data_IF_161333111486
#
_entry.id   IF_161333111486
#
_cell.length_a   1.000
_cell.length_b   1.000
_cell.length_c   1.000
_cell.angle_alpha   90.00
_cell.angle_beta   90.00
_cell.angle_gamma   90.00
#
_symmetry.space_group_name_H-M   'P 1'
#
loop_
_entity.id
_entity.type
_entity.pdbx_description
1 polymer ?
#
# COMPACT_ATOMS: atom_id res chain seq x y z
N UNK A 1 -1.75 -37.98 -20.29
CA UNK A 1 -3.25 -37.47 -19.60
C UNK A 1 -3.06 -35.55 -19.55
N UNK A 2 -4.44 -35.15 -19.90
CA UNK A 2 -4.89 -34.31 -20.32
C UNK A 2 -4.50 -32.78 -18.79
N UNK A 3 -4.00 -32.39 -18.94
CA UNK A 3 -3.65 -31.20 -17.79
C UNK A 3 -5.47 -30.60 -17.45
N UNK A 4 -4.94 -30.33 -15.86
CA UNK A 4 -6.20 -29.79 -15.04
C UNK A 4 -6.71 -28.87 -15.13
N UNK A 5 -7.14 -27.53 -15.95
CA UNK A 5 -7.72 -26.41 -15.64
C UNK A 5 -7.75 -26.34 -14.23
N UNK A 6 -6.71 -25.03 -13.64
CA UNK A 6 -7.44 -24.42 -12.44
C UNK A 6 -8.27 -23.28 -13.02
N UNK A 7 -8.55 -22.03 -11.73
CA UNK A 7 -9.56 -20.82 -12.05
C UNK A 7 -9.30 -20.33 -11.46
N UNK A 8 -9.40 -18.63 -11.74
CA UNK A 8 -9.37 -17.48 -10.79
C UNK A 8 -11.09 -16.87 -10.66
N UNK A 9 -11.02 -16.01 -9.71
CA UNK A 9 -12.28 -15.03 -9.27
C UNK A 9 -11.68 -13.88 -9.24
N UNK A 10 -12.65 -12.82 -9.95
CA UNK A 10 -12.39 -11.58 -9.78
C UNK A 10 -13.80 -10.57 -9.75
N UNK A 11 -14.17 -10.22 -8.54
CA UNK A 11 -15.39 -9.76 -8.50
C UNK A 11 -17.00 -10.47 -9.16
N UNK A 12 -16.73 -11.55 -8.28
CA UNK A 12 -17.80 -12.37 -8.70
C UNK A 12 -18.04 -13.36 -10.05
N UNK A 13 -16.88 -13.15 -10.84
CA UNK A 13 -16.97 -14.11 -12.13
C UNK A 13 -15.79 -14.87 -11.92
N UNK A 14 -16.04 -16.16 -12.42
CA UNK A 14 -15.37 -17.48 -12.54
C UNK A 14 -14.74 -17.65 -13.80
N UNK A 15 -13.33 -17.70 -13.86
CA UNK A 15 -12.59 -18.15 -14.99
C UNK A 15 -11.33 -19.17 -15.24
N UNK A 16 -11.44 -20.41 -16.09
CA UNK A 16 -10.33 -21.21 -16.02
C UNK A 16 -8.81 -20.66 -16.16
N UNK A 17 -7.95 -21.01 -15.94
CA UNK A 17 -6.56 -20.96 -15.75
C UNK A 17 -5.85 -22.56 -15.94
N UNK A 18 -4.60 -22.49 -15.53
CA UNK A 18 -4.14 -23.95 -14.95
C UNK A 18 -2.83 -23.72 -14.94
N UNK A 19 -2.14 -24.38 -13.51
CA UNK A 19 -1.62 -24.16 -12.86
C UNK A 19 0.41 -24.54 -12.90
N UNK A 20 1.62 -23.76 -12.57
CA UNK A 20 2.91 -23.80 -12.72
C UNK A 20 3.22 -25.30 -11.93
N UNK A 21 4.08 -26.10 -12.72
CA UNK A 21 4.31 -27.12 -11.86
C UNK A 21 6.14 -27.60 -12.24
N UNK A 22 6.67 -28.67 -11.57
CA UNK A 22 7.91 -29.50 -12.25
C UNK A 22 7.67 -30.50 -12.79
N UNK A 23 8.83 -30.54 -13.65
CA UNK A 23 8.76 -31.02 -14.94
C UNK A 23 8.30 -32.89 -14.91
N UNK A 24 7.48 -33.06 -16.07
CA UNK A 24 7.21 -33.05 -17.27
C UNK A 24 6.41 -31.65 -17.80
N UNK A 25 6.67 -30.94 -16.45
CA UNK A 25 5.64 -29.65 -17.62
C UNK A 25 6.49 -28.93 -18.07
N UNK A 26 6.16 -28.42 -19.04
CA UNK A 26 7.49 -28.08 -19.73
C UNK A 26 7.12 -26.37 -20.09
N UNK A 27 7.02 -25.79 -18.92
CA UNK A 27 6.20 -24.75 -18.04
C UNK A 27 6.11 -23.33 -18.57
N UNK A 28 5.36 -22.17 -19.24
CA UNK A 28 5.35 -21.21 -17.79
C UNK A 28 4.03 -20.68 -17.39
N UNK A 29 3.65 -21.41 -15.75
CA UNK A 29 2.82 -20.51 -15.54
C UNK A 29 2.74 -19.50 -15.25
N UNK A 30 2.76 -18.35 -15.62
CA UNK A 30 2.49 -16.89 -15.20
C UNK A 30 1.36 -16.59 -14.07
N UNK A 31 1.18 -17.00 -12.94
CA UNK A 31 0.56 -16.97 -12.16
C UNK A 31 0.51 -15.24 -11.50
N UNK A 32 -0.40 -14.43 -12.45
CA UNK A 32 -0.92 -13.17 -11.64
C UNK A 32 -1.73 -12.83 -10.29
N UNK A 33 -1.44 -12.52 -9.59
CA UNK A 33 -2.76 -12.74 -8.47
C UNK A 33 -2.40 -10.87 -8.25
N UNK A 34 -3.95 -10.62 -8.28
CA UNK A 34 -4.23 -8.88 -8.59
C UNK A 34 -5.29 -9.24 -7.28
N UNK A 35 -4.61 -8.66 -6.01
CA UNK A 35 -5.44 -8.56 -4.43
C UNK A 35 -6.03 -6.87 -4.49
N UNK A 36 -6.98 -6.53 -4.31
CA UNK A 36 -7.54 -5.45 -3.49
C UNK A 36 -7.50 -5.95 -2.09
N UNK A 37 -6.94 -4.81 -1.26
CA UNK A 37 -6.76 -5.18 0.35
C UNK A 37 -7.52 -3.57 0.28
N UNK A 38 -8.76 -3.41 0.84
CA UNK A 38 -9.47 -1.99 1.06
C UNK A 38 -8.63 -1.85 2.79
N UNK A 39 -7.14 -0.87 2.48
CA UNK A 39 -6.62 -0.62 3.17
C UNK A 39 -7.10 1.23 3.90
N UNK A 40 -7.13 1.68 5.21
CA UNK A 40 -6.99 2.52 5.71
C UNK A 40 -5.66 3.12 6.27
N UNK A 41 -5.24 4.93 6.30
CA UNK A 41 -4.57 5.14 6.63
C UNK A 41 -3.93 4.54 8.04
N UNK A 42 -5.29 4.12 8.89
CA UNK A 42 -4.60 3.30 10.08
C UNK A 42 -3.84 2.03 10.22
N UNK A 43 -4.67 1.29 8.56
CA UNK A 43 -4.23 -0.02 8.79
C UNK A 43 -2.82 -0.10 8.55
N UNK A 44 -2.56 0.81 7.56
CA UNK A 44 -1.37 1.17 6.54
C UNK A 44 -0.17 1.65 8.29
N UNK A 45 -0.50 2.54 8.93
CA UNK A 45 -0.17 3.00 10.30
C UNK A 45 0.50 2.15 11.42
N UNK A 46 -0.42 1.08 11.12
CA UNK A 46 -0.17 0.29 12.04
C UNK A 46 1.02 -0.98 11.35
N UNK A 47 0.83 -1.41 10.42
CA UNK A 47 1.62 -2.08 9.58
C UNK A 47 3.05 -1.65 9.79
N UNK A 48 3.31 0.00 9.65
CA UNK A 48 4.30 0.30 9.87
C UNK A 48 5.42 0.17 11.52
N UNK A 49 3.89 0.39 12.40
CA UNK A 49 4.46 0.57 13.63
C UNK A 49 4.54 -0.98 14.56
N UNK A 50 4.34 -1.85 13.44
CA UNK A 50 4.59 -3.46 13.79
C UNK A 50 6.15 -3.63 13.45
N UNK A 51 6.30 -3.04 12.44
CA UNK A 51 7.80 -2.75 11.84
C UNK A 51 8.66 -2.42 12.69
N UNK A 52 8.55 -1.25 13.69
CA UNK A 52 9.29 -0.32 13.93
C UNK A 52 9.46 -1.01 15.61
N UNK A 53 8.31 -1.72 16.33
CA UNK A 53 8.56 -2.39 17.28
C UNK A 53 9.22 -3.77 17.45
N UNK A 54 9.72 -4.30 15.71
CA UNK A 54 10.23 -5.42 15.47
C UNK A 54 11.75 -5.44 15.36
N UNK A 55 12.04 -3.70 15.58
CA UNK A 55 13.64 -3.16 15.24
C UNK A 55 13.92 -2.32 13.96
N UNK A 56 12.76 -1.99 13.49
CA UNK A 56 12.94 -1.15 12.53
C UNK A 56 12.99 -0.06 13.06
N UNK A 57 13.32 1.24 12.18
CA UNK A 57 13.45 2.83 12.39
C UNK A 57 12.40 3.61 11.95
N UNK A 58 11.97 4.70 12.48
CA UNK A 58 11.13 5.83 11.54
C UNK A 58 11.65 6.58 10.14
N UNK A 59 12.73 6.43 10.29
CA UNK A 59 13.71 7.00 9.27
C UNK A 59 13.82 5.73 7.88
N UNK A 60 13.24 4.88 8.29
CA UNK A 60 13.32 3.61 7.17
C UNK A 60 12.39 4.27 5.99
N UNK A 61 11.43 5.29 7.05
CA UNK A 61 10.01 5.60 6.31
C UNK A 61 10.50 6.78 5.51
N UNK A 62 11.53 7.19 5.27
CA UNK A 62 11.80 8.63 4.44
C UNK A 62 12.31 8.24 3.08
N UNK A 63 12.51 7.10 2.78
CA UNK A 63 12.62 5.96 1.71
C UNK A 63 11.29 5.39 1.44
N UNK A 64 10.64 6.01 0.39
CA UNK A 64 9.45 5.57 -0.39
C UNK A 64 9.10 4.48 -1.13
N UNK A 65 10.33 4.18 -1.49
CA UNK A 65 10.39 2.55 -2.25
C UNK A 65 10.66 1.74 -0.77
N UNK A 66 11.25 1.81 0.03
CA UNK A 66 11.63 1.16 0.65
C UNK A 66 10.30 0.78 1.95
N UNK A 67 9.57 2.08 2.00
CA UNK A 67 8.48 1.95 2.59
C UNK A 67 6.96 1.30 2.46
N UNK A 68 6.93 2.35 1.06
CA UNK A 68 6.09 1.06 0.31
C UNK A 68 6.40 -0.20 0.05
N UNK A 69 7.73 -1.13 0.25
CA UNK A 69 7.88 -1.99 0.03
C UNK A 69 7.53 -3.06 1.02
N UNK A 70 7.62 -2.22 2.69
CA UNK A 70 7.40 -2.83 3.80
C UNK A 70 5.85 -2.78 4.41
N UNK A 71 5.17 -2.12 3.84
CA UNK A 71 3.42 -2.12 3.58
C UNK A 71 3.21 -3.43 3.13
N UNK A 72 4.18 -3.73 2.09
CA UNK A 72 2.89 -5.21 1.01
C UNK A 72 3.68 -6.30 1.61
N UNK A 73 5.22 -6.60 2.33
CA UNK A 73 5.65 -7.35 3.16
C UNK A 73 4.77 -7.80 4.23
N UNK A 74 4.74 -6.81 4.86
CA UNK A 74 3.56 -6.70 6.26
C UNK A 74 2.17 -7.31 5.45
N UNK A 75 1.71 -6.62 4.25
CA UNK A 75 0.11 -7.16 4.17
C UNK A 75 0.14 -8.63 3.22
N UNK A 76 1.12 -9.36 2.85
CA UNK A 76 1.35 -10.45 2.50
C UNK A 76 1.93 -11.36 3.76
N UNK A 77 2.79 -11.01 4.17
CA UNK A 77 3.77 -12.07 5.32
C UNK A 77 3.04 -11.92 6.31
N UNK A 78 2.11 -11.03 6.93
CA UNK A 78 1.47 -10.18 8.55
C UNK A 78 0.40 -10.96 7.96
N UNK A 79 -0.80 -11.22 9.27
CA UNK A 79 -1.74 -11.47 9.82
C UNK A 79 -2.77 -9.98 9.21
N UNK A 80 -4.38 -10.15 8.98
CA UNK A 80 -5.02 -9.22 9.41
C UNK A 80 -5.19 -8.68 11.29
N UNK A 81 -5.33 -9.59 11.30
CA UNK A 81 -5.51 -9.64 13.09
C UNK A 81 -4.01 -9.29 14.31
N UNK A 82 -2.93 -9.46 13.39
CA UNK A 82 -1.77 -8.63 14.00
C UNK A 82 -1.69 -6.75 13.45
N UNK A 83 -2.23 -6.52 12.26
CA UNK A 83 -2.67 -5.34 11.92
C UNK A 83 -3.58 -4.60 13.02
N UNK A 84 -4.37 -4.89 12.93
CA UNK A 84 -5.78 -4.91 14.17
C UNK A 84 -5.46 -4.67 15.34
N UNK A 85 -4.43 -6.27 15.98
CA UNK A 85 -3.65 -5.53 17.25
C UNK A 85 -2.53 -4.38 17.23
N UNK A 86 -1.97 -4.39 16.56
CA UNK A 86 -1.28 -3.00 16.21
C UNK A 86 -1.97 -1.91 16.49
N UNK A 87 -3.23 -1.62 15.61
CA UNK A 87 -3.77 -0.52 15.73
C UNK A 87 -4.78 -0.71 17.18
N UNK A 88 -4.86 -1.63 17.73
CA UNK A 88 -5.90 -0.88 18.93
C UNK A 88 -4.56 -0.15 20.35
N UNK A 89 -3.17 -1.19 19.86
CA UNK A 89 -2.18 -1.02 20.67
C UNK A 89 -1.50 0.82 20.63
N UNK A 90 -2.01 1.29 19.13
CA UNK A 90 -1.40 2.79 19.01
C UNK A 90 -2.73 3.83 19.33
N UNK A 91 -4.06 2.79 19.39
CA UNK A 91 -5.27 3.88 20.54
C UNK A 91 -5.32 3.93 21.46
N UNK A 92 -4.57 3.02 21.97
CA UNK A 92 -4.47 3.24 23.50
C UNK A 92 -3.03 3.56 24.25
N UNK A 93 -2.04 4.53 22.85
CA UNK A 93 -1.07 4.74 23.10
C UNK A 93 -1.40 6.53 23.86
N UNK A 94 -1.02 6.78 25.06
CA UNK A 94 -1.18 7.81 26.08
C UNK A 94 -0.56 8.89 25.37
N UNK A 95 -1.17 10.04 25.90
CA UNK A 95 -0.68 11.29 25.30
C UNK A 95 0.55 11.97 26.17
N UNK A 96 1.57 12.05 26.19
CA UNK A 96 2.74 12.35 26.45
C UNK A 96 3.86 11.20 26.61
N UNK A 97 3.72 10.08 25.91
CA UNK A 97 4.26 9.36 26.37
C UNK A 97 5.22 9.04 24.97
N UNK A 98 6.35 8.48 25.50
CA UNK A 98 7.20 8.07 23.72
C UNK A 98 6.07 7.43 22.86
N UNK A 99 5.75 6.64 23.24
CA UNK A 99 5.11 5.21 22.32
C UNK A 99 3.86 6.83 22.01
N UNK A 100 3.18 7.35 22.19
CA UNK A 100 2.48 8.15 21.46
C UNK A 100 2.94 9.13 20.59
N UNK A 101 4.43 9.52 20.58
CA UNK A 101 5.24 10.47 19.99
C UNK A 101 5.31 9.76 18.71
N UNK A 102 5.77 8.53 18.95
CA UNK A 102 6.06 7.38 17.72
C UNK A 102 4.80 7.33 16.98
N UNK A 103 3.81 6.71 17.50
CA UNK A 103 2.53 7.13 16.68
C UNK A 103 2.09 8.06 16.00
N UNK A 104 1.93 9.13 16.88
CA UNK A 104 1.90 10.56 16.02
C UNK A 104 2.62 10.64 14.62
N UNK A 105 4.00 10.49 15.07
CA UNK A 105 5.03 10.51 13.94
C UNK A 105 4.71 9.24 12.75
N UNK A 106 4.90 8.06 13.09
CA UNK A 106 3.83 6.99 11.67
C UNK A 106 3.05 7.79 11.77
N UNK A 107 2.06 8.22 11.82
CA UNK A 107 0.96 8.35 11.40
C UNK A 107 0.99 9.69 10.41
N UNK A 108 1.87 11.02 10.61
CA UNK A 108 2.02 12.25 9.70
C UNK A 108 2.99 11.14 8.92
N UNK A 109 3.66 10.46 8.81
CA UNK A 109 4.59 9.63 7.39
C UNK A 109 3.53 8.94 6.82
N UNK A 110 2.62 8.28 6.97
CA UNK A 110 1.45 7.74 6.51
C UNK A 110 0.73 8.50 5.44
N UNK A 111 0.00 9.56 5.65
CA UNK A 111 -0.52 10.58 5.27
C UNK A 111 0.87 10.93 4.65
N UNK A 112 1.77 11.78 4.65
CA UNK A 112 2.81 12.49 3.57
C UNK A 112 2.87 11.33 2.71
N UNK A 113 3.08 9.93 2.75
CA UNK A 113 3.33 9.32 1.76
C UNK A 113 2.15 8.85 0.78
N UNK A 114 0.99 8.81 1.16
CA UNK A 114 -0.07 8.05 1.03
C UNK A 114 -1.24 9.23 0.63
N UNK A 115 -1.20 10.30 0.86
CA UNK A 115 -2.33 11.34 0.64
C UNK A 115 -2.21 11.23 -0.78
N UNK A 116 -3.69 11.51 -1.23
CA UNK A 116 -4.05 11.59 -2.97
C UNK A 116 -2.60 12.30 -3.13
N UNK A 117 -2.53 12.42 -4.28
CA UNK A 117 -1.14 13.79 -4.40
C UNK A 117 -2.06 14.63 -5.64
N UNK A 118 -2.73 15.61 -4.89
CA UNK A 118 -3.80 16.89 -4.55
C UNK A 118 -2.94 16.73 -6.80
N UNK A 119 -3.93 16.68 -7.26
CA UNK A 119 -3.52 17.04 -8.95
C UNK A 119 -3.32 18.46 -8.94
N UNK A 120 -2.29 18.86 -9.12
CA UNK A 120 -0.98 20.24 -9.18
C UNK A 120 -2.45 21.27 -9.80
N UNK A 121 -3.05 22.36 -9.66
CA UNK A 121 -3.99 22.54 -10.81
C UNK A 121 -2.83 22.91 -11.58
N UNK A 122 -3.94 22.36 -12.55
CA UNK A 122 -3.02 22.75 -14.19
C UNK A 122 -3.05 24.23 -14.52
N UNK A 123 -1.67 24.63 -14.52
CA UNK A 123 -1.61 25.97 -15.07
C UNK A 123 -2.39 26.53 -16.53
N UNK A 124 -3.34 26.30 -16.22
CA UNK A 124 -4.77 27.29 -17.07
C UNK A 124 -5.58 28.49 -16.86
N UNK A 125 -4.41 28.80 -16.26
CA UNK A 125 -4.47 30.57 -16.45
C UNK A 125 -3.41 31.56 -16.82
N UNK A 126 -2.96 31.72 -17.52
CA UNK A 126 -2.39 32.32 -18.29
C UNK A 126 -2.49 32.20 -20.34
N UNK A 127 -3.72 32.83 -20.49
CA UNK A 127 -3.86 33.41 -21.92
C UNK A 127 -5.09 34.67 -20.88
N UNK A 128 -4.21 35.94 -20.98
CA UNK A 128 -4.64 37.50 -20.55
C UNK A 128 -3.34 37.73 -21.90
N UNK A 129 -4.27 38.81 -22.13
CA UNK A 129 -4.06 40.04 -22.87
C UNK A 129 -2.50 39.49 -24.30
N UNK A 130 -3.08 39.52 -25.15
CA UNK A 130 -2.70 40.67 -26.42
C UNK A 130 -3.22 40.62 -27.57
N UNK A 131 -4.52 41.37 -27.72
CA UNK A 131 -5.04 41.95 -28.78
C UNK A 131 -5.72 43.33 -28.07
N UNK A 132 -4.61 44.79 -27.94
CA UNK A 132 -5.49 45.65 -28.07
C UNK A 132 -3.80 46.40 -28.76
N UNK A 133 -4.32 46.43 -30.01
CA UNK A 133 -3.26 47.52 -31.12
C UNK A 133 -4.28 47.73 -31.87
N UNK A 134 -4.71 49.40 -32.31
CA UNK A 134 -5.44 49.31 -33.09
C UNK A 134 -4.87 49.95 -34.43
N UNK A 135 -5.16 49.76 -35.46
CA UNK A 135 -4.99 50.56 -36.77
C UNK A 135 -5.65 50.44 -37.89
#
# INVERSE_FOLDING_TARGET
>A
MAQQKAFGQINGQYTEFEAAHRAFNNTPAALQVTISVPMSYEDIAAAYYTCIVLGGTLSDLDDVEYAHKLVFDTLINDTGDNIDAARRTMAEAKPGTPEYVLVQAIQARVIELFAPVSEKPSARRQVRSRTAVSA
#
